data_IF_160386686262
#
_entry.id   IF_160386686262
#
_cell.length_a   1.000
_cell.length_b   1.000
_cell.length_c   1.000
_cell.angle_alpha   90.00
_cell.angle_beta   90.00
_cell.angle_gamma   90.00
#
_symmetry.space_group_name_H-M   'P 1'
#
loop_
_entity.id
_entity.type
_entity.pdbx_description
1 polymer ?
#
# COMPACT_ATOMS: atom_id res chain seq x y z
N UNK A 1 -1.76 17.75 31.26
CA UNK A 1 -1.01 17.63 30.07
C UNK A 1 -2.10 16.62 29.57
N UNK A 2 -3.39 17.41 28.94
CA UNK A 2 -4.29 15.80 28.57
C UNK A 2 -5.44 16.44 27.13
N UNK A 3 -4.34 17.02 26.28
CA UNK A 3 -5.07 17.84 25.16
C UNK A 3 -4.76 17.67 24.02
N UNK A 4 -4.40 16.11 23.52
CA UNK A 4 -4.41 15.93 22.01
C UNK A 4 -3.88 15.13 21.78
N UNK A 5 -4.90 13.81 22.37
CA UNK A 5 -5.04 12.24 21.64
C UNK A 5 -5.84 13.09 20.76
N UNK A 6 -5.26 13.28 19.46
CA UNK A 6 -5.57 13.41 18.02
C UNK A 6 -6.26 12.17 17.64
N UNK A 7 -7.26 11.75 17.96
CA UNK A 7 -7.59 9.91 17.21
C UNK A 7 -6.76 9.80 15.84
N UNK A 8 -6.36 8.75 15.70
CA UNK A 8 -5.72 8.65 14.84
C UNK A 8 -6.72 7.49 13.88
N UNK A 9 -7.41 8.57 13.37
CA UNK A 9 -8.32 8.40 12.23
C UNK A 9 -8.41 8.05 11.10
N UNK A 10 -8.75 7.64 10.05
CA UNK A 10 -8.41 8.39 8.59
C UNK A 10 -9.27 9.06 8.16
N UNK A 11 -8.68 10.30 8.13
CA UNK A 11 -9.25 11.59 7.52
C UNK A 11 -9.21 11.77 6.17
N UNK A 12 -9.02 10.82 5.16
CA UNK A 12 -9.64 10.75 3.78
C UNK A 12 -10.31 9.51 3.47
N UNK A 13 -11.71 10.18 3.43
CA UNK A 13 -13.00 9.55 3.25
C UNK A 13 -13.38 9.28 2.27
N UNK A 14 -12.98 9.98 0.85
CA UNK A 14 -13.67 10.14 -0.42
C UNK A 14 -12.96 9.05 -1.50
N UNK A 15 -13.90 9.04 -2.56
CA UNK A 15 -14.04 8.38 -3.87
C UNK A 15 -12.05 7.90 -3.86
N UNK A 16 -11.07 7.24 -3.54
CA UNK A 16 -9.96 7.01 -4.86
C UNK A 16 -9.87 6.89 -5.87
N UNK A 17 -8.81 6.42 -6.50
CA UNK A 17 -7.96 5.94 -8.00
C UNK A 17 -7.27 5.32 -7.39
N UNK A 18 -7.76 3.65 -7.99
CA UNK A 18 -6.67 2.86 -7.45
C UNK A 18 -5.61 2.69 -8.80
N UNK A 19 -3.98 2.91 -8.79
CA UNK A 19 -2.94 2.23 -9.49
C UNK A 19 -2.37 1.54 -9.68
N UNK A 20 -1.80 0.96 -11.01
CA UNK A 20 -1.55 -0.54 -10.68
C UNK A 20 -0.19 -0.64 -9.41
N UNK A 21 0.32 -1.49 -9.04
CA UNK A 21 1.58 -1.53 -8.59
C UNK A 21 2.79 -1.09 -8.84
N UNK A 22 3.13 -1.91 -9.95
CA UNK A 22 4.52 -0.85 -10.67
C UNK A 22 4.19 0.06 -11.19
N UNK A 23 3.63 0.88 -11.14
CA UNK A 23 3.29 2.22 -11.04
C UNK A 23 3.24 3.20 -9.27
N UNK A 24 3.11 2.49 -8.50
CA UNK A 24 3.37 3.06 -7.20
C UNK A 24 5.20 2.84 -7.46
N UNK A 25 5.46 1.72 -7.25
CA UNK A 25 6.76 0.73 -7.31
C UNK A 25 7.77 1.68 -8.11
N UNK A 26 7.56 2.32 -9.19
CA UNK A 26 8.04 3.50 -10.13
C UNK A 26 8.48 4.74 -9.77
N UNK A 27 7.74 5.08 -8.58
CA UNK A 27 8.17 6.47 -7.51
C UNK A 27 9.39 6.49 -6.78
N UNK A 28 9.43 5.18 -6.78
CA UNK A 28 11.19 5.08 -5.95
C UNK A 28 10.91 5.76 -4.99
N UNK A 29 11.86 6.76 -4.59
CA UNK A 29 12.30 7.21 -3.46
C UNK A 29 11.31 8.46 -3.09
N UNK A 30 10.29 9.02 -4.39
CA UNK A 30 9.38 9.58 -4.23
C UNK A 30 8.56 9.62 -3.22
N UNK A 31 8.49 8.59 -3.45
CA UNK A 31 6.69 7.91 -2.89
C UNK A 31 6.63 6.53 -2.33
N UNK A 32 7.28 5.26 -3.21
CA UNK A 32 7.69 4.24 -2.87
C UNK A 32 8.43 3.86 -1.62
N UNK A 33 9.61 4.79 -1.80
CA UNK A 33 10.61 4.20 -0.85
C UNK A 33 11.24 5.46 -0.18
N UNK A 34 10.02 6.32 0.11
CA UNK A 34 10.29 7.57 0.98
C UNK A 34 10.97 7.26 2.39
N UNK A 35 12.02 7.42 2.95
CA UNK A 35 11.78 6.97 4.06
C UNK A 35 11.24 6.87 5.25
N UNK A 36 9.98 8.21 5.30
CA UNK A 36 8.99 8.24 6.13
C UNK A 36 8.14 7.37 6.15
N UNK A 37 7.82 7.52 4.84
CA UNK A 37 6.73 6.12 4.79
C UNK A 37 7.34 4.84 5.37
N UNK A 38 8.19 4.29 4.58
CA UNK A 38 9.19 3.20 4.62
C UNK A 38 8.70 3.06 6.43
N UNK A 39 9.50 3.80 7.16
CA UNK A 39 9.62 3.65 8.82
C UNK A 39 8.01 3.48 9.29
N UNK A 40 7.24 4.18 8.81
CA UNK A 40 5.83 4.03 9.50
C UNK A 40 5.42 2.76 9.30
N UNK A 41 5.33 2.30 8.21
CA UNK A 41 5.15 0.55 8.17
C UNK A 41 5.93 -0.23 8.80
N UNK A 42 7.28 -0.40 9.30
CA UNK A 42 8.11 -0.72 10.06
C UNK A 42 7.48 -1.03 11.69
N UNK A 43 7.18 0.25 12.01
CA UNK A 43 6.19 0.69 12.88
C UNK A 43 5.05 -0.31 13.31
N UNK A 44 4.45 -0.25 12.02
CA UNK A 44 3.12 -0.84 12.04
C UNK A 44 3.34 -2.59 12.34
N UNK A 45 4.31 -2.86 11.33
CA UNK A 45 4.73 -4.57 11.83
C UNK A 45 5.16 -4.24 13.14
N UNK A 46 6.37 -3.80 13.55
CA UNK A 46 6.89 -3.98 14.66
C UNK A 46 5.82 -4.28 16.16
N UNK A 47 4.84 -2.90 16.25
CA UNK A 47 3.49 -2.95 17.03
C UNK A 47 2.80 -4.21 16.86
N UNK A 48 2.46 -5.06 15.66
CA UNK A 48 1.75 -5.82 15.87
C UNK A 48 2.38 -7.54 16.15
N UNK A 49 3.92 -7.27 16.74
CA UNK A 49 4.64 -8.06 17.22
C UNK A 49 5.20 -9.33 15.83
N UNK A 50 5.30 -8.58 14.71
CA UNK A 50 5.41 -9.43 13.14
C UNK A 50 6.42 -8.78 12.42
N UNK A 51 7.72 -10.23 11.99
CA UNK A 51 8.77 -9.81 11.11
C UNK A 51 8.14 -8.84 10.06
N UNK A 52 9.59 -8.26 9.83
CA UNK A 52 9.21 -7.04 8.64
C UNK A 52 10.19 -7.71 7.37
N UNK A 53 10.39 -9.02 6.99
CA UNK A 53 11.49 -9.53 6.13
C UNK A 53 10.97 -8.92 4.50
N UNK A 54 9.63 -9.11 4.12
CA UNK A 54 9.14 -8.49 2.75
C UNK A 54 9.94 -7.00 2.90
N UNK A 55 9.65 -5.62 3.80
CA UNK A 55 9.56 -4.23 3.86
C UNK A 55 10.99 -4.21 3.91
N UNK A 56 12.18 -4.94 4.54
CA UNK A 56 13.84 -5.16 4.36
C UNK A 56 14.18 -5.62 3.27
N UNK A 57 13.46 -6.32 2.71
CA UNK A 57 13.67 -6.81 1.42
C UNK A 57 14.18 -5.97 0.50
N UNK A 58 12.34 -4.75 0.59
CA UNK A 58 12.36 -3.18 -0.41
C UNK A 58 13.50 -2.50 0.17
N UNK A 59 13.62 -2.06 0.95
CA UNK A 59 14.70 -1.39 1.49
C UNK A 59 15.96 -1.66 0.85
N UNK A 60 16.72 -2.85 0.87
CA UNK A 60 18.08 -3.19 0.48
C UNK A 60 17.86 -2.77 -1.30
N UNK A 61 17.02 -3.30 -1.59
CA UNK A 61 16.88 -3.20 -3.05
C UNK A 61 16.84 -1.27 -3.67
N UNK A 62 15.81 -0.91 -3.12
CA UNK A 62 15.82 0.59 -3.19
C UNK A 62 16.92 1.44 -2.77
N UNK A 63 17.68 1.08 -1.51
CA UNK A 63 18.69 2.23 -1.01
C UNK A 63 19.75 1.82 -2.09
N UNK A 64 20.21 -0.03 -2.55
CA UNK A 64 21.47 0.37 -3.72
C UNK A 64 20.52 0.87 -5.21
N UNK A 65 19.27 0.75 -5.63
CA UNK A 65 18.79 1.74 -6.86
C UNK A 65 19.22 2.77 -6.78
N UNK A 66 19.07 3.70 -5.14
CA UNK A 66 19.00 5.03 -4.92
C UNK A 66 20.98 5.12 -5.14
N UNK A 67 21.66 4.23 -4.44
CA UNK A 67 23.03 4.44 -5.25
C UNK A 67 23.59 4.93 -6.01
N UNK A 68 23.12 3.84 -7.01
CA UNK A 68 23.42 3.58 -8.54
C UNK A 68 23.02 4.49 -9.19
N UNK A 69 21.94 5.21 -9.10
CA UNK A 69 20.77 5.99 -9.99
C UNK A 69 21.25 7.30 -11.08
N UNK A 70 22.69 7.82 -10.46
CA UNK A 70 23.63 7.78 -11.47
C UNK A 70 24.40 7.85 -12.78
N UNK A 71 24.46 6.07 -11.96
CA UNK A 71 25.67 5.70 -12.85
C UNK A 71 25.45 4.83 -14.36
N UNK A 72 25.94 4.97 -15.32
CA UNK A 72 26.08 4.36 -16.54
C UNK A 72 25.51 3.34 -15.99
N UNK A 73 24.89 2.43 -17.12
CA UNK A 73 24.47 0.81 -17.08
C UNK A 73 25.76 0.15 -17.36
N UNK A 74 26.23 -1.01 -17.09
CA UNK A 74 27.44 -1.75 -17.71
C UNK A 74 27.26 -1.94 -19.16
N UNK A 75 28.38 -1.71 -19.79
CA UNK A 75 28.64 -2.40 -21.40
C UNK A 75 27.96 -3.35 -21.69
N UNK A 76 27.06 -3.57 -22.84
CA UNK A 76 26.76 -4.53 -23.19
C UNK A 76 27.47 -4.94 -24.59
N UNK A 77 28.14 -6.43 -24.30
CA UNK A 77 28.39 -7.05 -25.86
C UNK A 77 27.64 -7.36 -26.50
N UNK A 78 27.35 -7.64 -27.85
CA UNK A 78 25.99 -8.16 -28.65
C UNK A 78 26.47 -9.81 -28.26
N UNK A 79 25.15 -10.03 -27.65
CA UNK A 79 25.45 -11.70 -27.92
C UNK A 79 24.34 -12.24 -28.49
N UNK A 80 24.68 -13.54 -29.43
CA UNK A 80 23.33 -14.03 -30.38
C UNK A 80 22.51 -14.76 -29.63
N UNK A 81 23.08 -15.21 -28.25
CA UNK A 81 22.23 -16.19 -27.43
C UNK A 81 20.95 -15.28 -26.66
N UNK A 82 21.04 -14.15 -26.38
CA UNK A 82 20.47 -13.20 -25.72
C UNK A 82 20.66 -13.02 -24.51
N UNK A 83 21.68 -14.03 -23.50
CA UNK A 83 21.54 -14.91 -22.42
C UNK A 83 21.50 -13.34 -21.16
N UNK A 84 22.48 -12.38 -22.00
CA UNK A 84 22.83 -11.34 -20.86
C UNK A 84 21.33 -10.62 -20.80
N UNK A 85 20.47 -10.31 -21.41
CA UNK A 85 19.25 -9.33 -21.90
C UNK A 85 18.40 -10.57 -20.82
N UNK A 86 18.20 -11.90 -21.20
CA UNK A 86 17.27 -12.84 -20.51
C UNK A 86 17.41 -12.49 -18.84
N UNK A 87 18.82 -12.49 -18.10
CA UNK A 87 19.45 -12.80 -17.30
C UNK A 87 19.04 -11.22 -16.31
N UNK A 88 19.10 -10.32 -17.04
CA UNK A 88 18.98 -8.80 -16.69
C UNK A 88 17.75 -8.57 -16.39
N UNK A 89 16.95 -8.97 -16.99
CA UNK A 89 15.18 -8.89 -17.39
C UNK A 89 14.55 -9.81 -16.03
N UNK A 90 15.00 -11.20 -16.01
CA UNK A 90 15.17 -11.92 -14.92
C UNK A 90 15.23 -11.37 -13.28
N UNK A 91 16.16 -10.44 -13.47
CA UNK A 91 16.53 -10.36 -12.19
C UNK A 91 15.38 -8.86 -12.16
N UNK A 92 15.44 -8.32 -13.19
CA UNK A 92 14.66 -6.83 -13.02
C UNK A 92 13.05 -7.37 -12.20
N UNK A 93 12.44 -8.25 -12.94
CA UNK A 93 11.11 -8.96 -12.66
C UNK A 93 11.12 -9.48 -11.25
N UNK A 94 12.45 -10.33 -10.70
CA UNK A 94 12.26 -10.83 -9.38
C UNK A 94 11.98 -9.70 -8.26
N UNK A 95 12.95 -8.53 -8.56
CA UNK A 95 12.85 -7.71 -7.61
C UNK A 95 11.50 -6.80 -7.87
N UNK A 96 10.50 -6.18 -8.97
CA UNK A 96 9.59 -6.17 -8.73
C UNK A 96 8.36 -7.24 -8.03
N UNK A 97 8.68 -8.74 -8.19
CA UNK A 97 8.10 -9.49 -7.62
C UNK A 97 8.07 -9.30 -5.92
N UNK A 98 9.38 -9.25 -5.68
CA UNK A 98 9.56 -8.80 -4.19
C UNK A 98 9.08 -7.47 -3.81
N UNK A 99 8.71 -6.44 -4.23
CA UNK A 99 8.13 -4.92 -4.40
C UNK A 99 6.69 -5.86 -4.47
N UNK A 100 6.01 -6.24 -5.14
CA UNK A 100 4.52 -6.75 -5.48
C UNK A 100 4.17 -7.01 -4.09
N UNK A 101 5.25 -8.04 -3.77
CA UNK A 101 4.64 -8.85 -2.02
C UNK A 101 4.83 -7.85 -1.12
N UNK A 102 5.84 -6.79 -1.15
CA UNK A 102 5.93 -5.50 -0.02
C UNK A 102 4.25 -5.42 0.08
N UNK A 103 4.19 -4.61 -1.29
CA UNK A 103 2.61 -3.47 -1.49
C UNK A 103 1.91 -4.29 -1.14
N UNK A 104 1.34 -5.43 -1.53
CA UNK A 104 0.11 -6.12 -1.14
C UNK A 104 0.34 -6.07 0.68
N UNK A 105 1.62 -6.82 1.05
CA UNK A 105 1.27 -6.75 2.91
C UNK A 105 1.06 -5.46 3.01
N UNK A 106 1.49 -4.35 2.99
CA UNK A 106 1.51 -3.08 3.37
C UNK A 106 -0.34 -2.52 3.34
N UNK A 107 -0.86 -2.75 2.38
CA UNK A 107 -2.73 -2.37 2.07
C UNK A 107 -3.68 -3.87 2.82
N UNK A 108 -2.38 -4.78 2.92
CA UNK A 108 -3.13 -5.82 3.70
C UNK A 108 -3.44 -5.51 5.29
N UNK A 109 -2.07 -5.35 5.44
CA UNK A 109 -1.65 -5.27 7.17
C UNK A 109 -2.95 -3.41 7.24
N UNK A 110 -2.43 -2.75 6.64
CA UNK A 110 -3.08 -1.39 6.81
C UNK A 110 -4.73 -1.30 6.84
N UNK A 111 -5.43 -2.68 6.19
CA UNK A 111 -6.46 -2.71 6.35
C UNK A 111 -7.37 -3.28 7.68
N UNK A 112 -5.96 -4.49 8.11
CA UNK A 112 -6.41 -5.15 9.01
C UNK A 112 -6.44 -3.99 10.47
N UNK A 113 -5.60 -3.31 10.54
CA UNK A 113 -5.31 -2.62 11.77
C UNK A 113 -6.53 -1.56 11.37
N UNK A 114 -7.36 -0.72 10.88
CA UNK A 114 -7.99 -0.39 10.63
C UNK A 114 -9.30 -0.68 11.41
N UNK A 115 -9.55 -2.24 10.74
CA UNK A 115 -10.62 -3.05 11.14
C UNK A 115 -10.83 -3.10 13.22
N UNK A 116 -9.32 -3.19 13.38
CA UNK A 116 -9.28 -3.34 14.78
C UNK A 116 -9.66 -2.15 15.81
N UNK A 117 -8.98 -0.82 14.92
CA UNK A 117 -8.78 0.06 15.28
C UNK A 117 -9.94 1.15 15.30
N UNK A 118 -11.60 0.21 14.77
CA UNK A 118 -12.66 1.36 14.41
C UNK A 118 -12.98 2.08 13.73
N UNK A 119 -11.56 1.95 12.69
CA UNK A 119 -11.28 3.39 11.48
C UNK A 119 -12.09 2.79 10.23
N UNK A 120 -13.13 3.92 9.67
CA UNK A 120 -13.91 3.88 8.73
C UNK A 120 -12.78 4.12 7.60
N UNK A 121 -12.58 3.89 6.53
CA UNK A 121 -11.68 3.42 5.20
C UNK A 121 -12.13 4.79 4.17
N UNK A 122 -11.70 4.99 3.58
CA UNK A 122 -12.12 6.28 2.10
C UNK A 122 -13.20 5.09 1.43
N UNK A 123 -13.95 5.61 0.84
CA UNK A 123 -15.04 5.14 -0.26
C UNK A 123 -14.49 3.53 -1.17
N UNK A 124 -15.34 2.99 -1.25
CA UNK A 124 -15.24 1.82 -2.05
C UNK A 124 -13.64 0.89 -1.84
N UNK A 125 -13.32 0.59 -0.52
CA UNK A 125 -12.26 0.05 0.19
C UNK A 125 -12.99 -0.88 0.99
N UNK A 126 -12.41 -2.87 0.23
CA UNK A 126 -12.62 -3.92 1.25
C UNK A 126 -11.71 -3.52 3.41
N UNK A 127 -12.71 -3.95 3.97
CA UNK A 127 -12.02 -4.00 5.38
C UNK A 127 -12.45 -5.72 5.18
N UNK A 128 -11.87 -6.32 5.39
CA UNK A 128 -12.06 -7.83 5.89
C UNK A 128 -12.66 -7.99 7.30
N UNK A 129 -13.71 -9.00 7.52
CA UNK A 129 -14.71 -9.30 8.75
C UNK A 129 -15.41 -7.97 8.96
N UNK A 130 -15.53 -6.79 8.46
CA UNK A 130 -16.35 -6.05 8.48
C UNK A 130 -17.42 -5.37 7.07
N UNK A 131 -16.54 -5.11 6.02
CA UNK A 131 -17.43 -4.32 4.76
C UNK A 131 -16.91 -5.20 3.58
N UNK A 132 -17.35 -6.48 3.18
CA UNK A 132 -16.55 -7.20 2.10
C UNK A 132 -16.61 -6.93 0.70
N UNK A 133 -17.94 -6.16 0.44
CA UNK A 133 -18.14 -5.51 -0.69
C UNK A 133 -17.52 -4.03 -0.88
N UNK A 134 -16.89 -3.28 0.14
CA UNK A 134 -16.46 -2.47 -0.10
C UNK A 134 -17.46 -1.38 1.03
N UNK A 135 -16.74 -0.35 1.52
CA UNK A 135 -17.20 0.54 2.85
C UNK A 135 -17.54 1.52 2.04
N UNK A 136 -18.42 2.45 1.74
CA UNK A 136 -19.20 3.59 1.12
C UNK A 136 -19.92 4.56 2.17
N UNK A 137 -19.86 5.58 2.46
CA UNK A 137 -20.59 6.54 3.45
C UNK A 137 -20.06 7.94 2.67
N UNK A 138 -21.36 8.94 2.50
CA UNK A 138 -21.11 10.61 2.24
C UNK A 138 -20.59 10.12 0.98
N UNK A 139 -20.65 9.52 -0.17
CA UNK A 139 -20.01 9.60 -1.19
C UNK A 139 -21.05 10.43 -2.11
N UNK A 140 -19.82 11.31 -3.34
CA UNK A 140 -20.64 12.22 -3.93
C UNK A 140 -21.63 11.78 -5.38
N UNK A 141 -21.95 10.20 -5.00
CA UNK A 141 -23.13 9.67 -5.62
C UNK A 141 -24.22 8.69 -4.77
N UNK A 142 -25.08 9.00 -4.98
CA UNK A 142 -26.15 8.35 -3.81
C UNK A 142 -26.62 6.86 -3.77
N UNK A 143 -25.35 5.97 -4.53
CA UNK A 143 -25.12 4.31 -4.75
C UNK A 143 -24.00 4.12 -4.50
N UNK A 144 -23.86 2.88 -4.30
CA UNK A 144 -22.71 2.48 -4.08
C UNK A 144 -22.03 1.84 -5.57
N UNK A 145 -21.17 2.71 -5.28
CA UNK A 145 -20.46 2.40 -6.72
C UNK A 145 -20.16 1.53 -7.82
N UNK A 146 -19.47 0.27 -7.52
CA UNK A 146 -19.46 -1.23 -8.30
C UNK A 146 -21.01 -2.33 -7.86
N UNK A 147 -21.73 -1.94 -7.06
CA UNK A 147 -23.12 -2.99 -6.75
C UNK A 147 -24.50 -2.29 -7.19
N UNK A 148 -24.14 -0.81 -7.31
CA UNK A 148 -25.25 -0.19 -8.25
C UNK A 148 -26.90 -0.07 -7.43
N UNK A 149 -26.32 -0.88 -5.80
CA UNK A 149 -27.11 -0.63 -4.88
C UNK A 149 -27.39 0.66 -4.22
N UNK A 150 -28.80 1.32 -3.72
CA UNK A 150 -28.91 2.67 -3.13
C UNK A 150 -28.13 2.82 -2.28
N UNK A 151 -27.33 3.91 -1.56
CA UNK A 151 -27.00 4.25 0.08
C UNK A 151 -27.80 4.61 0.73
N UNK A 152 -27.85 4.05 2.33
CA UNK A 152 -28.56 4.60 3.83
C UNK A 152 -28.29 5.45 3.57
N UNK A 153 -29.04 6.96 4.20
CA UNK A 153 -28.90 8.11 5.40
C UNK A 153 -29.26 7.99 6.26
N UNK A 154 -28.06 8.13 7.56
CA UNK A 154 -26.80 8.59 7.70
C UNK A 154 -26.28 7.41 6.85
N UNK A 155 -24.52 7.62 7.01
CA UNK A 155 -23.68 6.50 6.52
C UNK A 155 -23.72 5.53 7.30
N UNK A 156 -23.52 3.89 6.72
CA UNK A 156 -23.38 2.94 6.94
C UNK A 156 -22.31 2.48 8.44
N UNK A 157 -22.64 2.09 9.09
CA UNK A 157 -21.48 1.68 10.64
C UNK A 157 -21.48 0.46 10.22
N UNK A 158 -20.23 0.15 10.60
CA UNK A 158 -19.28 -0.79 10.93
C UNK A 158 -18.90 -1.57 11.94
N UNK A 159 -19.27 -0.88 13.20
CA UNK A 159 -18.68 -0.97 14.45
C UNK A 159 -19.67 -0.61 15.13
N UNK A 160 -19.84 -1.58 16.73
CA UNK A 160 -20.82 -0.72 17.56
C UNK A 160 -20.95 0.61 18.23
N UNK A 161 -21.28 0.70 19.34
CA UNK A 161 -21.26 2.47 19.42
C UNK A 161 -20.43 2.65 20.73
N UNK A 162 -20.39 1.63 21.44
CA UNK A 162 -19.43 1.53 22.90
C UNK A 162 -18.25 2.13 22.23
N UNK A 163 -17.24 2.83 22.61
CA UNK A 163 -15.77 3.31 22.37
C UNK A 163 -14.86 2.73 23.36
#
# INVERSE_FOLDING_TARGET
MLGTTRSCLNTFLTKSVAAAPITAIRTGPKWWAEPERMVRHKIMYFTLGIDQLPLRRTAIIQKDLHRFHMCKPPMRVGDTTGYKRSRAAQLTTWYRRIQYQEYHMQHLFTRHVWGLLRVYPGNTTKIQGKADDGYVGYDSVPYHRYNRSPLPFPAREIYERRK
#
